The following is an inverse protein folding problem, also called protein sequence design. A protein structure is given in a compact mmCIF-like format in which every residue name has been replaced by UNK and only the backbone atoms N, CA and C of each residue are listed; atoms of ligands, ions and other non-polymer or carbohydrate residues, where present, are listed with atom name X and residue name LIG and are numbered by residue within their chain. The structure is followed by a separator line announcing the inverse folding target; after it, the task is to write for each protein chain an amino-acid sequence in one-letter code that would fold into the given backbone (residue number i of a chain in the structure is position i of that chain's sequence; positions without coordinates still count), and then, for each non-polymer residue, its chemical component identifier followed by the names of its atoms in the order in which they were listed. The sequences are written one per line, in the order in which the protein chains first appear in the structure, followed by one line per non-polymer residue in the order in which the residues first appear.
data_IF_222271131198
#
_entry.id   IF_222271131198
#
_cell.length_a   1.000
_cell.length_b   1.000
_cell.length_c   1.000
_cell.angle_alpha   90.00
_cell.angle_beta   90.00
_cell.angle_gamma   90.00
#
_symmetry.space_group_name_H-M   'P 1'
#
loop_
_entity.id
_entity.type
_entity.pdbx_description
1 polymer ?
#
# COMPACT_ATOMS: atom_id res chain seq x y z
N UNK A 1 4.95 13.32 -18.07
CA UNK A 1 5.12 12.40 -16.79
C UNK A 1 5.46 10.80 -17.26
N UNK A 2 6.28 10.05 -16.98
CA UNK A 2 6.56 8.64 -17.96
C UNK A 2 5.44 7.95 -16.65
N UNK A 3 4.45 7.12 -17.64
CA UNK A 3 3.31 6.12 -17.32
C UNK A 3 3.83 5.42 -16.25
N UNK A 4 3.00 5.86 -14.77
CA UNK A 4 3.22 4.70 -13.66
C UNK A 4 3.74 3.42 -14.38
N UNK A 5 5.08 2.29 -14.03
CA UNK A 5 5.23 0.99 -14.03
C UNK A 5 5.97 0.63 -15.14
N UNK A 6 5.95 2.03 -15.73
CA UNK A 6 6.24 1.58 -17.97
C UNK A 6 7.69 1.76 -17.26
N UNK A 7 8.41 0.69 -18.27
CA UNK A 7 9.96 0.76 -18.53
C UNK A 7 10.46 -0.10 -19.07
N UNK A 8 11.46 0.20 -20.58
CA UNK A 8 11.64 0.07 -21.28
C UNK A 8 12.95 -0.57 -21.64
N UNK A 9 12.86 -1.69 -22.39
CA UNK A 9 14.01 -1.93 -23.11
C UNK A 9 14.25 -1.26 -24.28
N UNK A 10 14.98 -0.58 -24.77
CA UNK A 10 14.87 -0.27 -26.61
C UNK A 10 16.42 -0.57 -27.47
N UNK A 11 16.24 -0.74 -29.04
CA UNK A 11 17.08 -1.25 -29.22
C UNK A 11 16.86 0.09 -30.87
N UNK A 12 18.13 0.95 -30.93
CA UNK A 12 18.01 1.76 -32.34
C UNK A 12 19.22 1.19 -33.06
N UNK A 13 18.73 1.42 -34.45
CA UNK A 13 20.14 1.17 -35.66
C UNK A 13 21.11 3.12 -35.64
N UNK A 14 21.80 2.67 -35.65
CA UNK A 14 23.05 3.55 -35.83
C UNK A 14 23.69 3.76 -37.19
N UNK A 15 24.51 5.55 -37.66
CA UNK A 15 24.64 5.15 -38.67
C UNK A 15 25.54 4.54 -39.48
N UNK A 16 25.94 3.30 -38.96
CA UNK A 16 27.10 3.01 -39.14
C UNK A 16 26.65 1.37 -39.50
N UNK A 17 25.01 1.03 -39.21
CA UNK A 17 24.16 -0.20 -39.18
C UNK A 17 24.42 -1.22 -38.42
N UNK A 18 25.28 -0.45 -36.87
CA UNK A 18 25.13 -1.14 -35.85
C UNK A 18 24.00 -0.82 -34.78
N UNK A 19 23.46 -1.63 -34.20
CA UNK A 19 22.53 -1.70 -32.88
C UNK A 19 22.72 -1.10 -31.45
N UNK A 20 22.33 -0.05 -30.74
CA UNK A 20 22.27 -0.06 -30.05
C UNK A 20 21.30 -0.51 -29.04
N UNK A 21 21.68 -0.89 -27.83
CA UNK A 21 20.41 -1.20 -26.57
C UNK A 21 20.32 -0.44 -25.32
N UNK A 22 19.46 0.22 -25.12
CA UNK A 22 19.15 1.29 -23.90
C UNK A 22 17.83 0.37 -23.18
N UNK A 23 18.05 1.05 -21.79
CA UNK A 23 17.13 1.11 -20.96
C UNK A 23 16.38 2.47 -21.21
N UNK A 24 15.11 2.84 -20.55
CA UNK A 24 14.36 4.12 -20.52
C UNK A 24 12.82 3.73 -19.89
N UNK A 25 12.53 4.63 -19.22
CA UNK A 25 10.85 4.50 -18.60
C UNK A 25 10.20 5.79 -19.63
N UNK A 26 10.93 6.19 -20.62
CA UNK A 26 10.80 6.95 -21.75
C UNK A 26 11.48 7.27 -22.60
N UNK A 27 11.02 6.24 -23.52
CA UNK A 27 12.22 5.96 -24.93
C UNK A 27 11.95 7.47 -26.02
N UNK A 28 10.99 8.20 -26.12
CA UNK A 28 11.13 9.00 -27.07
C UNK A 28 11.30 9.96 -26.33
N UNK A 29 11.29 10.12 -25.17
CA UNK A 29 12.59 11.87 -24.80
C UNK A 29 13.59 11.24 -24.83
N UNK A 30 14.19 10.15 -24.67
CA UNK A 30 15.42 9.07 -24.77
C UNK A 30 16.15 9.87 -26.07
N UNK A 31 14.91 9.08 -27.19
CA UNK A 31 15.30 9.20 -28.64
C UNK A 31 16.19 10.82 -29.11
N UNK A 32 15.19 11.82 -28.58
CA UNK A 32 14.81 13.28 -28.49
C UNK A 32 16.29 13.51 -28.00
N UNK A 33 16.83 13.35 -26.83
CA UNK A 33 18.03 13.64 -26.51
C UNK A 33 19.36 13.26 -27.02
N UNK A 34 19.21 11.77 -27.49
CA UNK A 34 20.10 10.93 -28.36
C UNK A 34 20.60 12.18 -29.88
N UNK A 35 19.56 12.17 -30.55
CA UNK A 35 19.37 13.20 -31.47
C UNK A 35 19.78 14.57 -31.34
N UNK A 36 20.06 14.98 -30.48
CA UNK A 36 20.82 16.20 -29.80
C UNK A 36 22.30 16.21 -29.33
N UNK A 37 22.68 15.09 -29.40
CA UNK A 37 23.90 14.64 -28.78
C UNK A 37 24.18 14.26 -27.45
N UNK A 38 23.11 14.60 -26.64
CA UNK A 38 23.02 14.49 -25.17
C UNK A 38 22.29 12.69 -24.85
N UNK A 39 23.18 12.20 -25.43
CA UNK A 39 22.93 10.75 -26.07
C UNK A 39 24.45 9.74 -24.57
N UNK A 40 24.25 8.87 -24.98
CA UNK A 40 25.15 7.65 -24.25
C UNK A 40 26.78 8.28 -24.98
N UNK A 41 28.06 8.21 -23.91
CA UNK A 41 29.07 8.55 -24.98
C UNK A 41 29.54 7.84 -26.83
N UNK A 42 28.69 6.02 -26.42
CA UNK A 42 28.80 5.30 -27.91
C UNK A 42 27.74 5.80 -28.82
N UNK A 43 26.25 6.46 -28.35
CA UNK A 43 25.57 7.02 -29.29
C UNK A 43 26.03 8.66 -29.59
N UNK A 44 26.76 9.38 -29.06
CA UNK A 44 27.57 10.37 -29.90
C UNK A 44 28.35 10.15 -30.37
N UNK A 45 29.33 8.77 -30.22
CA UNK A 45 29.86 8.55 -31.58
C UNK A 45 29.91 7.60 -32.81
N UNK A 46 28.41 7.10 -32.79
CA UNK A 46 27.43 6.34 -32.97
C UNK A 46 26.12 6.92 -33.75
N UNK A 47 26.07 7.88 -34.10
CA UNK A 47 24.34 8.76 -34.22
C UNK A 47 23.12 7.93 -34.38
N UNK A 48 22.53 7.54 -33.93
CA UNK A 48 21.35 7.18 -33.86
C UNK A 48 20.12 7.53 -34.76
N UNK A 49 20.05 6.31 -36.13
CA UNK A 49 19.06 6.92 -37.14
C UNK A 49 17.64 6.96 -36.60
N UNK A 50 16.84 5.81 -35.62
CA UNK A 50 16.28 5.17 -35.94
C UNK A 50 15.52 4.25 -34.45
N UNK A 51 14.65 4.42 -34.02
CA UNK A 51 13.80 3.66 -33.04
C UNK A 51 13.58 1.84 -34.15
N UNK A 52 14.37 1.08 -33.58
CA UNK A 52 13.66 -0.13 -34.90
C UNK A 52 12.71 -1.28 -33.53
N UNK A 53 13.13 -1.25 -32.09
CA UNK A 53 11.91 -1.82 -31.40
C UNK A 53 12.23 -1.49 -30.07
N UNK A 54 11.19 -1.73 -29.29
CA UNK A 54 11.12 -1.69 -28.10
C UNK A 54 10.62 -3.04 -26.95
N UNK A 55 10.84 -3.12 -25.87
CA UNK A 55 10.34 -4.24 -25.24
C UNK A 55 9.69 -3.28 -23.42
N UNK A 56 8.18 -3.70 -23.80
CA UNK A 56 7.75 -2.91 -22.60
C UNK A 56 8.01 -4.00 -21.54
N UNK A 57 8.37 -3.71 -19.97
CA UNK A 57 8.36 -4.44 -18.69
C UNK A 57 7.49 -3.33 -17.80
N UNK A 58 7.73 -3.55 -16.50
CA UNK A 58 6.65 -3.07 -15.76
C UNK A 58 7.36 -3.17 -14.10
N UNK A 59 8.57 -3.42 -14.18
CA UNK A 59 9.65 -3.04 -13.29
C UNK A 59 11.37 -2.57 -14.26
N UNK A 60 11.92 -1.63 -13.39
CA UNK A 60 13.28 -1.46 -13.94
C UNK A 60 14.21 -2.60 -13.21
N UNK A 61 14.03 -3.26 -13.00
CA UNK A 61 15.14 -4.49 -12.57
C UNK A 61 15.18 -5.87 -13.74
N UNK A 62 13.37 -5.83 -14.32
CA UNK A 62 13.45 -7.17 -15.57
C UNK A 62 13.66 -6.36 -16.56
N UNK A 63 13.47 -4.68 -17.46
CA UNK A 63 13.84 -4.28 -18.24
C UNK A 63 15.52 -4.22 -18.23
N UNK A 64 16.02 -4.03 -16.96
CA UNK A 64 17.57 -3.82 -17.22
C UNK A 64 18.34 -5.46 -17.24
N UNK A 65 17.44 -6.11 -16.79
CA UNK A 65 18.02 -7.47 -17.36
C UNK A 65 17.47 -8.03 -18.67
N UNK A 66 16.24 -8.11 -19.65
CA UNK A 66 16.07 -7.86 -20.63
C UNK A 66 17.66 -7.18 -21.58
N UNK A 67 17.56 -6.10 -21.21
CA UNK A 67 19.04 -5.58 -21.69
C UNK A 67 19.96 -6.01 -21.69
N UNK A 68 20.78 -6.54 -20.69
CA UNK A 68 21.57 -7.11 -20.29
C UNK A 68 21.84 -7.99 -21.19
N UNK A 69 20.91 -9.01 -20.83
CA UNK A 69 20.79 -10.55 -21.99
C UNK A 69 20.64 -10.10 -23.70
N UNK A 70 20.06 -9.30 -24.09
CA UNK A 70 19.83 -9.04 -25.39
C UNK A 70 21.52 -8.68 -25.84
N UNK A 71 22.18 -7.57 -25.20
CA UNK A 71 23.42 -7.46 -25.47
C UNK A 71 24.56 -8.22 -25.57
N UNK A 72 24.42 -9.32 -24.55
CA UNK A 72 25.60 -10.42 -25.19
C UNK A 72 25.23 -11.56 -26.59
N UNK A 73 23.87 -11.33 -27.19
CA UNK A 73 23.37 -11.91 -28.40
C UNK A 73 24.66 -11.35 -29.95
N UNK A 74 25.04 -11.97 -30.73
CA UNK A 74 25.48 -11.34 -31.33
C UNK A 74 24.50 -10.61 -32.45
N UNK A 75 25.39 -10.44 -33.58
CA UNK A 75 24.28 -9.15 -34.56
C UNK A 75 23.11 -10.55 -35.10
N UNK A 76 23.90 -11.67 -35.55
CA UNK A 76 22.92 -12.68 -36.43
C UNK A 76 21.73 -12.91 -35.41
N UNK A 77 21.97 -13.48 -34.47
CA UNK A 77 20.96 -13.46 -33.22
C UNK A 77 19.75 -12.43 -32.72
N UNK A 78 20.64 -10.77 -33.22
CA UNK A 78 19.78 -9.78 -32.90
C UNK A 78 18.46 -9.84 -33.57
N UNK A 79 19.10 -9.94 -34.75
CA UNK A 79 18.52 -9.61 -36.13
C UNK A 79 17.51 -10.79 -36.52
N UNK A 80 17.50 -11.77 -36.15
CA UNK A 80 16.41 -13.03 -35.95
C UNK A 80 15.35 -12.61 -34.87
N UNK A 81 16.07 -11.78 -33.89
CA UNK A 81 14.96 -11.21 -32.21
C UNK A 81 13.95 -10.27 -33.22
N UNK A 82 14.71 -9.32 -33.78
CA UNK A 82 14.09 -8.41 -33.67
C UNK A 82 12.89 -8.97 -35.37
N UNK A 83 13.41 -9.44 -35.97
CA UNK A 83 12.82 -10.01 -37.56
C UNK A 83 11.37 -10.71 -36.64
N UNK A 84 11.71 -11.41 -35.81
CA UNK A 84 10.25 -12.08 -34.93
C UNK A 84 9.21 -10.61 -34.38
N UNK A 85 10.43 -9.71 -34.06
CA UNK A 85 9.15 -8.73 -33.01
C UNK A 85 8.92 -7.78 -34.42
N UNK A 86 8.75 -8.05 -35.80
CA UNK A 86 8.18 -6.74 -36.55
C UNK A 86 6.54 -7.69 -36.74
N UNK A 87 5.95 -9.00 -36.39
CA UNK A 87 4.97 -9.39 -36.22
C UNK A 87 4.76 -9.49 -34.74
N UNK A 88 5.17 -9.10 -33.64
CA UNK A 88 4.22 -9.26 -32.02
C UNK A 88 5.26 -8.47 -31.18
N UNK A 89 5.04 -8.21 -30.41
CA UNK A 89 5.39 -7.22 -29.36
C UNK A 89 6.82 -7.86 -28.84
N UNK A 90 7.63 -6.81 -28.79
CA UNK A 90 9.39 -7.65 -28.73
C UNK A 90 9.38 -8.24 -27.37
N UNK A 91 8.53 -7.83 -25.93
CA UNK A 91 8.44 -8.45 -24.89
C UNK A 91 8.21 -9.90 -24.53
N UNK A 92 7.12 -10.09 -25.40
CA UNK A 92 7.11 -11.53 -25.71
C UNK A 92 8.13 -11.91 -26.74
N UNK A 93 9.05 -11.73 -27.56
CA UNK A 93 9.86 -12.66 -28.77
C UNK A 93 11.09 -13.11 -27.45
N UNK A 94 11.27 -12.01 -26.53
CA UNK A 94 12.44 -11.88 -25.42
C UNK A 94 11.91 -13.06 -24.59
N UNK A 95 10.71 -13.36 -24.07
CA UNK A 95 10.03 -13.78 -22.78
C UNK A 95 10.10 -15.43 -23.17
N UNK A 96 10.20 -15.29 -24.63
CA UNK A 96 9.99 -16.66 -25.26
C UNK A 96 11.43 -17.53 -25.95
N UNK A 97 12.63 -16.63 -26.39
CA UNK A 97 13.11 -16.77 -27.18
C UNK A 97 14.58 -16.70 -26.96
N UNK A 98 14.74 -15.69 -25.40
CA UNK A 98 16.03 -15.29 -24.87
C UNK A 98 16.43 -16.49 -23.77
N UNK A 99 17.53 -16.99 -23.93
CA UNK A 99 17.96 -17.98 -23.40
C UNK A 99 18.51 -17.71 -22.27
N UNK A 100 17.95 -18.39 -20.86
CA UNK A 100 18.12 -18.25 -19.48
C UNK A 100 17.60 -16.52 -18.53
N UNK A 101 16.48 -15.99 -19.79
CA UNK A 101 16.14 -14.97 -19.48
C UNK A 101 15.06 -15.32 -18.07
N UNK A 102 14.93 -14.85 -16.95
CA UNK A 102 14.40 -15.05 -16.05
C UNK A 102 12.91 -15.11 -15.90
N UNK A 103 12.08 -15.92 -15.27
CA UNK A 103 10.57 -15.97 -15.08
C UNK A 103 10.30 -14.69 -15.09
N UNK A 104 8.57 -14.35 -14.62
CA UNK A 104 7.40 -13.79 -14.01
C UNK A 104 8.49 -13.22 -12.20
N UNK A 105 8.89 -12.32 -12.56
CA UNK A 105 9.12 -11.86 -10.64
C UNK A 105 7.78 -11.35 -9.96
N UNK A 106 8.06 -11.59 -8.98
CA UNK A 106 6.62 -11.55 -8.49
C UNK A 106 6.39 -9.92 -8.15
N UNK A 107 7.61 -8.62 -8.56
CA UNK A 107 7.49 -7.46 -8.40
C UNK A 107 6.88 -7.18 -9.45
N UNK A 108 7.30 -7.62 -10.58
CA UNK A 108 6.61 -7.55 -12.29
C UNK A 108 5.42 -7.99 -12.38
N UNK A 109 4.88 -8.83 -11.59
CA UNK A 109 3.24 -9.56 -11.81
C UNK A 109 2.57 -8.48 -10.91
N UNK A 110 3.34 -7.99 -10.03
CA UNK A 110 2.42 -7.27 -9.12
C UNK A 110 2.15 -5.92 -10.16
N UNK A 111 3.29 -4.98 -10.39
CA UNK A 111 3.63 -3.86 -11.08
C UNK A 111 2.23 -3.71 -12.46
N UNK A 112 2.75 -4.99 -13.54
CA UNK A 112 2.04 -5.44 -14.03
C UNK A 112 0.38 -5.63 -13.48
N UNK A 113 -0.18 -6.47 -13.34
CA UNK A 113 -1.46 -6.48 -12.58
C UNK A 113 -1.84 -5.02 -12.33
N UNK A 114 -1.58 -4.40 -11.58
CA UNK A 114 -1.69 -2.81 -11.31
C UNK A 114 -1.41 -2.25 -11.99
N UNK A 115 -0.65 -1.86 -13.01
CA UNK A 115 -0.97 -1.21 -14.50
C UNK A 115 -2.21 -1.48 -15.53
N UNK A 116 -2.51 -2.75 -15.62
CA UNK A 116 -3.60 -3.54 -16.05
C UNK A 116 -4.91 -2.94 -15.15
N UNK A 117 -5.30 -3.33 -13.98
CA UNK A 117 -6.23 -2.64 -13.54
C UNK A 117 -6.78 -1.17 -13.11
N UNK A 118 -5.88 -0.69 -13.59
CA UNK A 118 -5.56 1.17 -13.10
C UNK A 118 -6.86 1.41 -13.77
N UNK A 119 -7.98 2.16 -12.92
CA UNK A 119 -8.97 3.50 -12.59
C UNK A 119 -8.81 4.83 -12.97
N UNK A 120 -8.24 5.55 -14.35
CA UNK A 120 -7.89 7.09 -13.42
C UNK A 120 -9.30 7.68 -12.91
N UNK A 121 -10.28 7.55 -12.92
CA UNK A 121 -11.62 7.99 -12.20
C UNK A 121 -11.18 7.84 -10.79
N UNK A 122 -10.93 6.29 -10.24
CA UNK A 122 -10.82 6.13 -8.83
C UNK A 122 -9.43 6.53 -8.43
N UNK A 123 -8.35 6.79 -9.34
CA UNK A 123 -7.05 7.66 -8.66
C UNK A 123 -7.80 8.59 -7.89
N UNK A 124 -8.20 9.68 -8.46
CA UNK A 124 -8.83 11.24 -8.46
C UNK A 124 -9.53 11.22 -7.12
N UNK A 125 -10.12 10.36 -6.85
CA UNK A 125 -11.27 9.76 -5.93
C UNK A 125 -10.42 9.53 -4.59
N UNK A 126 -8.80 8.84 -4.54
CA UNK A 126 -8.23 8.60 -3.45
C UNK A 126 -7.29 9.40 -3.38
N UNK A 127 -7.05 10.28 -4.19
CA UNK A 127 -5.99 11.24 -4.08
C UNK A 127 -6.90 12.61 -3.29
N UNK A 128 -8.63 12.86 -3.46
CA UNK A 128 -9.02 12.98 -2.47
C UNK A 128 -9.66 12.92 -1.21
N UNK A 129 -9.64 11.55 -0.49
CA UNK A 129 -9.52 11.40 0.74
C UNK A 129 -8.06 10.80 1.41
N UNK A 130 -7.14 10.63 0.16
CA UNK A 130 -5.76 10.90 1.10
C UNK A 130 -5.00 11.84 0.91
N UNK A 131 -5.21 13.11 1.29
CA UNK A 131 -4.76 14.59 0.50
C UNK A 131 -3.47 14.63 1.38
N UNK A 132 -2.64 13.57 2.40
CA UNK A 132 -1.47 13.60 3.00
C UNK A 132 -0.44 12.63 1.92
N UNK A 133 -1.27 12.04 0.74
CA UNK A 133 -0.50 11.29 0.15
C UNK A 133 -0.21 11.91 -0.91
N UNK A 134 1.38 11.67 -1.38
CA UNK A 134 2.09 12.44 -2.85
C UNK A 134 0.68 11.73 -4.51
N UNK A 135 0.23 12.69 -4.83
CA UNK A 135 -0.89 12.47 -6.28
C UNK A 135 0.09 11.45 -7.39
N UNK A 136 1.16 11.44 -7.24
CA UNK A 136 1.72 10.39 -8.03
C UNK A 136 2.32 9.10 -7.43
N UNK A 137 1.97 9.14 -6.48
CA UNK A 137 2.13 7.63 -6.23
C UNK A 137 0.81 6.61 -6.23
N UNK A 138 -0.53 7.48 -6.01
CA UNK A 138 -1.62 6.93 -6.34
C UNK A 138 -1.92 6.44 -7.90
N UNK A 139 -2.22 4.97 -7.96
CA UNK A 139 -2.75 4.48 -9.40
C UNK A 139 -4.17 4.51 -9.28
N UNK A 140 -4.45 4.07 -8.60
CA UNK A 140 -6.32 4.07 -8.61
C UNK A 140 -6.76 2.75 -9.10
N UNK A 141 -6.54 1.63 -7.99
CA UNK A 141 -6.93 0.03 -8.42
C UNK A 141 -8.23 -0.32 -7.56
N UNK A 142 -9.41 -0.30 -7.92
CA UNK A 142 -10.72 -1.16 -7.40
C UNK A 142 -9.45 -2.67 -6.54
N UNK A 143 -10.66 -2.28 -4.76
CA UNK A 143 -9.73 -2.97 -4.04
C UNK A 143 -10.14 -4.86 -4.37
N UNK A 144 -11.52 -5.07 -5.07
CA UNK A 144 -12.00 -6.55 -5.77
C UNK A 144 -10.48 -6.90 -6.47
N UNK A 145 -9.56 -6.06 -7.37
CA UNK A 145 -8.48 -6.23 -8.16
C UNK A 145 -7.10 -6.51 -7.02
N UNK A 146 -6.99 -5.79 -5.98
CA UNK A 146 -5.74 -5.96 -4.76
C UNK A 146 -6.14 -6.87 -4.17
N UNK A 147 -7.61 -7.68 -3.88
CA UNK A 147 -7.18 -8.72 -3.48
C UNK A 147 -6.75 -9.66 -4.07
N UNK A 148 -8.04 -9.99 -5.80
CA UNK A 148 -7.04 -11.20 -7.09
C UNK A 148 -5.46 -10.79 -6.66
N UNK A 149 -5.15 -9.84 -6.83
CA UNK A 149 -3.53 -9.74 -7.10
C UNK A 149 -2.54 -10.25 -5.67
N UNK A 150 -3.59 -10.24 -4.55
CA UNK A 150 -2.87 -10.40 -3.00
C UNK A 150 -3.03 -11.90 -3.11
N UNK A 151 -3.67 -12.40 -3.32
CA UNK A 151 -4.35 -13.68 -3.54
C UNK A 151 -3.20 -14.51 -4.24
N UNK A 152 -3.16 -14.13 -5.47
CA UNK A 152 -2.02 -14.21 -6.92
C UNK A 152 -0.72 -14.38 -6.14
N UNK A 153 -0.10 -13.26 -5.98
CA UNK A 153 0.54 -13.07 -5.05
C UNK A 153 1.75 -14.67 -4.11
N UNK A 154 0.67 -14.61 -3.09
CA UNK A 154 0.91 -15.13 -2.10
C UNK A 154 1.16 -16.65 -3.03
N UNK A 155 0.61 -17.25 -3.28
CA UNK A 155 0.89 -18.62 -4.50
C UNK A 155 2.23 -18.47 -4.84
N UNK A 156 2.68 -17.84 -5.28
CA UNK A 156 4.11 -17.44 -5.92
C UNK A 156 5.19 -18.00 -5.01
N UNK A 157 6.19 -18.85 -5.61
CA UNK A 157 7.10 -19.17 -5.03
C UNK A 157 8.23 -18.16 -4.49
N UNK A 158 8.50 -16.92 -5.22
CA UNK A 158 9.49 -16.01 -4.71
C UNK A 158 8.20 -15.08 -4.11
N UNK A 159 7.24 -14.89 -3.67
CA UNK A 159 6.45 -13.97 -3.12
C UNK A 159 7.11 -13.26 -2.26
N UNK A 160 8.00 -14.15 -1.10
CA UNK A 160 8.96 -13.54 -0.29
C UNK A 160 9.51 -12.13 -0.86
N UNK A 161 10.22 -12.39 -2.25
CA UNK A 161 10.91 -11.13 -2.63
C UNK A 161 10.22 -9.54 -2.78
N UNK A 162 8.82 -10.07 -3.18
CA UNK A 162 8.01 -8.66 -3.09
C UNK A 162 7.59 -8.36 -1.68
N UNK A 163 7.39 -8.96 -1.19
CA UNK A 163 6.91 -8.74 0.89
C UNK A 163 7.86 -8.14 1.35
N UNK A 164 8.95 -8.12 0.85
CA UNK A 164 10.36 -7.87 1.76
C UNK A 164 10.97 -6.57 0.94
N UNK A 165 10.56 -5.98 -0.12
CA UNK A 165 10.78 -4.71 -0.94
C UNK A 165 10.03 -3.50 -0.17
N UNK A 166 10.45 -3.19 0.88
CA UNK A 166 10.02 -2.03 1.33
C UNK A 166 10.51 -0.72 1.83
N UNK A 167 10.46 0.57 1.38
CA UNK A 167 8.90 0.94 1.55
C UNK A 167 8.72 0.85 -0.22
N UNK A 168 7.54 0.37 -0.44
CA UNK A 168 6.89 0.55 -1.45
C UNK A 168 6.77 2.08 -2.21
N UNK A 169 6.72 1.93 -3.87
CA UNK A 169 7.11 2.90 -4.59
C UNK A 169 5.12 3.60 -4.97
N UNK A 170 4.31 2.66 -4.54
CA UNK A 170 3.08 3.09 -4.86
C UNK A 170 1.68 2.79 -4.06
N UNK A 171 0.83 3.95 -3.45
CA UNK A 171 0.03 3.46 -2.49
C UNK A 171 -0.80 1.87 -2.76
N UNK A 172 -0.83 1.58 -4.42
CA UNK A 172 -1.67 0.10 -4.63
C UNK A 172 -0.79 -1.16 -4.38
N UNK A 173 0.54 -0.64 -4.00
CA UNK A 173 1.37 -2.31 -3.87
C UNK A 173 1.75 -2.25 -1.90
N UNK A 174 1.54 -1.10 -1.05
CA UNK A 174 1.30 -1.28 -0.15
C UNK A 174 -0.22 -2.25 0.41
N UNK A 175 -1.12 -1.47 -0.29
CA UNK A 175 -2.43 -2.48 -0.64
C UNK A 175 -2.58 -4.36 -0.60
N UNK A 176 -1.62 -4.36 -2.12
CA UNK A 176 -1.38 -5.43 -2.22
C UNK A 176 -0.55 -5.60 -1.13
N UNK A 177 0.59 -5.67 -0.13
CA UNK A 177 0.99 -6.26 0.66
C UNK A 177 0.06 -6.44 2.06
N UNK A 178 -0.71 -5.35 2.17
CA UNK A 178 -1.25 -5.30 3.24
C UNK A 178 -2.69 -6.27 3.28
N UNK A 179 -3.26 -6.53 2.12
CA UNK A 179 -4.14 -7.22 1.78
C UNK A 179 -3.69 -9.07 1.77
N UNK A 180 -2.48 -9.34 1.13
CA UNK A 180 -1.77 -10.73 1.01
C UNK A 180 -1.59 -11.64 2.68
N UNK A 181 -1.60 -10.18 3.70
CA UNK A 181 -1.78 -10.88 4.84
C UNK A 181 -2.70 -12.20 4.91
N UNK A 182 -3.63 -11.77 4.60
CA UNK A 182 -5.30 -12.38 4.89
C UNK A 182 -5.07 -14.02 4.28
N UNK A 183 -4.21 -13.91 3.64
CA UNK A 183 -4.13 -15.08 2.41
C UNK A 183 -2.39 -15.72 2.61
N UNK A 184 -1.91 -15.11 4.02
CA UNK A 184 -1.36 -16.67 4.52
C UNK A 184 -1.37 -17.30 5.35
N UNK A 185 -0.49 -18.62 5.57
CA UNK A 185 -1.07 -20.08 6.22
C UNK A 185 -1.00 -20.08 7.46
N UNK A 186 -0.37 -19.04 8.76
CA UNK A 186 -0.44 -19.63 10.10
C UNK A 186 -0.35 -18.00 11.01
N UNK A 187 -0.47 -17.88 11.77
CA UNK A 187 -0.60 -16.90 13.00
C UNK A 187 0.64 -16.28 13.09
N UNK A 188 1.68 -17.21 12.57
CA UNK A 188 2.85 -16.38 13.29
C UNK A 188 3.88 -16.12 11.47
N UNK A 189 2.95 -16.62 10.01
CA UNK A 189 3.30 -15.81 8.85
C UNK A 189 2.57 -14.28 9.03
N UNK A 190 1.21 -14.23 9.75
CA UNK A 190 0.63 -13.44 9.32
C UNK A 190 0.83 -12.11 10.40
N UNK A 191 1.15 -12.57 11.55
CA UNK A 191 2.18 -11.11 12.58
C UNK A 191 3.13 -10.98 11.58
N UNK A 192 4.45 -11.71 11.51
CA UNK A 192 5.92 -11.63 10.54
C UNK A 192 5.67 -10.88 9.41
N UNK A 193 4.55 -10.89 8.57
CA UNK A 193 4.12 -9.88 7.58
C UNK A 193 3.48 -8.78 8.24
N UNK A 194 2.66 -8.46 9.16
CA UNK A 194 2.17 -7.44 9.45
C UNK A 194 3.30 -6.55 10.59
N UNK A 195 3.99 -7.40 11.35
CA UNK A 195 5.01 -6.32 11.97
C UNK A 195 6.52 -5.68 10.99
N UNK A 196 6.46 -6.71 9.94
CA UNK A 196 7.58 -6.21 8.59
C UNK A 196 6.79 -4.61 7.85
N UNK A 197 5.30 -4.63 7.94
CA UNK A 197 4.64 -3.79 6.72
C UNK A 197 4.29 -2.41 7.64
N UNK A 198 3.74 -2.36 9.04
CA UNK A 198 3.53 -1.54 9.83
C UNK A 198 4.52 -0.60 9.85
N UNK A 199 5.64 -0.39 10.25
CA UNK A 199 6.69 0.73 10.03
C UNK A 199 6.69 1.16 8.99
N UNK A 200 6.07 1.11 7.94
CA UNK A 200 5.81 1.87 6.40
C UNK A 200 4.81 2.32 6.23
N UNK A 201 3.19 1.74 7.27
CA UNK A 201 2.30 2.54 6.79
C UNK A 201 2.31 3.67 7.42
N UNK A 202 1.97 4.64 6.09
CA UNK A 202 1.68 6.28 6.14
C UNK A 202 0.30 6.93 6.34
N UNK A 203 -0.48 5.70 6.42
CA UNK A 203 -2.40 6.48 5.91
C UNK A 203 -3.09 5.41 6.30
N UNK A 204 -3.70 5.69 6.33
CA UNK A 204 -5.18 5.02 7.34
C UNK A 204 -5.65 3.94 6.57
N UNK A 205 -5.94 4.41 4.91
CA UNK A 205 -6.52 3.62 4.16
C UNK A 205 -5.75 1.89 3.98
N UNK A 206 -4.39 1.88 4.09
CA UNK A 206 -3.46 0.61 4.28
C UNK A 206 -3.47 0.40 5.68
N UNK A 207 -3.23 0.91 6.69
CA UNK A 207 -3.69 0.58 7.86
C UNK A 207 -4.77 -0.18 8.19
N UNK A 208 -6.11 0.31 7.85
CA UNK A 208 -7.43 -0.49 7.86
C UNK A 208 -7.67 -1.27 7.01
N UNK A 209 -7.29 -1.30 5.63
CA UNK A 209 -7.14 -2.65 5.11
C UNK A 209 -6.37 -3.52 5.62
N UNK A 210 -5.48 -3.89 6.29
CA UNK A 210 -4.71 -5.35 7.25
C UNK A 210 -5.90 -6.09 7.54
N UNK A 211 -6.14 -7.13 7.19
CA UNK A 211 -7.02 -8.53 7.67
C UNK A 211 -6.44 -9.09 8.58
N UNK A 212 -7.41 -8.78 9.73
CA UNK A 212 -7.43 -9.41 10.90
C UNK A 212 -7.86 -10.94 11.09
N UNK A 213 -8.07 -11.36 10.22
CA UNK A 213 -8.76 -13.21 10.03
C UNK A 213 -7.88 -13.61 10.17
N UNK A 214 -6.59 -13.95 10.02
CA UNK A 214 -5.84 -14.30 10.43
C UNK A 214 -5.21 -14.99 12.37
N UNK A 215 -5.48 -13.53 13.00
CA UNK A 215 -5.66 -13.28 14.01
C UNK A 215 -6.68 -14.26 15.11
N UNK A 216 -7.44 -14.79 14.67
CA UNK A 216 -8.67 -15.00 14.98
C UNK A 216 -8.47 -16.33 15.89
N UNK A 217 -8.90 -16.37 17.42
CA UNK A 217 -8.61 -17.87 18.31
C UNK A 217 -7.18 -17.34 18.36
N UNK A 218 -6.36 -16.41 18.80
CA UNK A 218 -4.80 -16.17 18.83
C UNK A 218 -4.98 -14.92 19.50
N UNK A 219 -5.90 -14.55 20.41
CA UNK A 219 -6.36 -13.53 21.78
C UNK A 219 -5.37 -13.38 22.82
N UNK A 220 -4.69 -14.99 22.97
CA UNK A 220 -3.84 -15.02 24.57
C UNK A 220 -2.22 -14.55 23.57
N UNK A 221 -1.99 -15.20 22.62
CA UNK A 221 -0.74 -14.61 22.06
C UNK A 221 -0.33 -13.62 21.24
N UNK A 222 -1.76 -12.23 21.12
CA UNK A 222 -1.86 -10.91 21.05
C UNK A 222 -1.93 -10.06 22.27
N UNK A 223 -1.25 -11.02 22.93
CA UNK A 223 -1.46 -9.78 24.17
C UNK A 223 0.02 -9.18 23.99
N UNK A 224 1.21 -9.27 24.06
CA UNK A 224 2.34 -9.00 23.95
C UNK A 224 2.56 -7.64 22.31
N UNK A 225 2.27 -8.24 21.23
CA UNK A 225 1.99 -7.14 19.88
C UNK A 225 1.10 -6.63 20.51
N UNK A 226 -0.06 -6.76 20.74
CA UNK A 226 -0.95 -5.60 21.12
C UNK A 226 -0.60 -4.57 22.51
N UNK A 227 0.39 -4.60 23.30
CA UNK A 227 1.12 -4.16 24.55
C UNK A 227 2.17 -2.42 23.49
N UNK A 228 2.89 -3.36 22.18
CA UNK A 228 4.12 -2.41 21.44
C UNK A 228 3.10 -2.09 20.79
N UNK A 229 2.39 -2.42 20.36
CA UNK A 229 1.29 -1.81 18.87
C UNK A 229 0.49 -0.40 19.64
N UNK A 230 0.02 -0.08 21.10
CA UNK A 230 -0.51 0.75 21.39
C UNK A 230 0.02 1.54 22.30
N UNK A 231 1.39 1.22 22.66
CA UNK A 231 2.21 2.52 22.88
C UNK A 231 3.34 2.94 22.25
N UNK A 232 3.28 2.40 20.93
CA UNK A 232 4.30 3.06 19.73
C UNK A 232 4.20 4.38 19.51
N UNK A 233 5.23 4.99 19.24
CA UNK A 233 5.69 6.30 18.76
C UNK A 233 4.71 6.68 17.24
N UNK A 234 4.69 5.50 16.82
CA UNK A 234 4.34 5.87 15.27
C UNK A 234 2.31 5.73 15.12
N UNK A 235 2.33 6.98 14.23
CA UNK A 235 0.47 6.72 14.52
C UNK A 235 -0.03 5.65 13.70
N UNK A 236 0.50 4.81 12.79
CA UNK A 236 -0.24 3.83 12.05
C UNK A 236 0.14 2.24 12.62
N UNK A 237 1.17 2.24 13.76
CA UNK A 237 1.39 1.06 14.74
C UNK A 237 0.15 0.86 15.84
N UNK A 238 0.00 2.39 16.64
CA UNK A 238 -1.03 2.37 17.48
C UNK A 238 -2.52 2.31 16.82
N UNK A 239 -2.98 2.63 15.84
CA UNK A 239 -3.81 2.97 14.95
C UNK A 239 -4.07 1.15 14.70
N UNK A 240 -3.34 0.63 14.25
CA UNK A 240 -3.34 -0.81 14.29
C UNK A 240 -4.02 -1.41 15.56
N UNK A 241 -3.13 -1.39 16.28
CA UNK A 241 -3.36 -2.17 17.84
C UNK A 241 -4.61 -1.87 18.38
N UNK A 242 -5.39 -0.60 18.37
CA UNK A 242 -6.29 -0.01 18.51
C UNK A 242 -7.55 -0.64 17.45
N UNK A 243 -7.71 -1.02 16.24
CA UNK A 243 -8.19 -1.83 15.38
C UNK A 243 -8.24 -3.51 16.13
N UNK A 244 -7.43 -4.23 15.93
CA UNK A 244 -7.80 -5.22 16.50
C UNK A 244 -7.94 -5.40 18.44
N UNK A 245 -7.36 -4.19 18.89
CA UNK A 245 -8.31 -4.18 20.33
C UNK A 245 -10.27 -4.17 20.11
N UNK A 246 -10.40 -3.37 19.23
CA UNK A 246 -11.62 -3.24 18.20
C UNK A 246 -12.23 -4.23 17.91
N UNK A 247 -11.61 -5.04 17.51
CA UNK A 247 -12.20 -6.53 17.04
C UNK A 247 -12.56 -7.39 17.69
N UNK A 248 -11.59 -7.80 18.55
CA UNK A 248 -11.28 -8.92 19.64
C UNK A 248 -11.24 -8.84 21.01
N UNK A 249 -11.30 -7.84 21.51
CA UNK A 249 -11.26 -7.77 22.91
C UNK A 249 -12.27 -6.49 23.22
N UNK A 250 -13.41 -6.57 22.79
CA UNK A 250 -15.36 -5.55 23.31
C UNK A 250 -15.96 -6.79 24.05
N UNK A 251 -15.39 -7.93 24.37
CA UNK A 251 -16.26 -8.90 24.95
C UNK A 251 -16.35 -8.20 26.41
N UNK A 252 -17.57 -8.83 27.37
CA UNK A 252 -18.09 -8.43 28.85
C UNK A 252 -16.91 -8.30 30.21
N UNK A 253 -15.83 -9.46 29.80
CA UNK A 253 -14.36 -9.70 30.34
C UNK A 253 -13.42 -9.14 30.31
N UNK A 254 -13.69 -8.82 28.69
CA UNK A 254 -11.93 -7.65 28.51
C UNK A 254 -12.32 -5.69 28.04
N UNK A 255 -13.70 -6.03 27.78
CA UNK A 255 -13.95 -4.15 27.44
C UNK A 255 -13.70 -3.34 28.61
N UNK A 256 -13.97 -3.63 29.69
CA UNK A 256 -13.59 -2.71 30.34
C UNK A 256 -11.95 -2.29 30.75
N UNK A 257 -11.41 -3.40 30.46
CA UNK A 257 -9.66 -3.15 30.69
C UNK A 257 -9.47 -2.47 28.89
N UNK A 258 -9.65 -2.83 27.82
CA UNK A 258 -9.71 -2.24 26.82
C UNK A 258 -10.36 -0.63 26.97
N UNK A 259 -10.65 0.06 27.42
CA UNK A 259 -11.67 1.38 27.70
C UNK A 259 -10.40 1.77 28.56
N UNK A 260 -10.02 1.42 29.44
CA UNK A 260 -8.70 2.23 30.40
C UNK A 260 -7.52 2.27 29.61
N UNK A 261 -7.70 1.13 28.54
CA UNK A 261 -5.68 1.69 27.32
C UNK A 261 -6.57 2.63 26.38
N UNK A 262 -7.60 2.79 25.84
CA UNK A 262 -8.28 3.40 24.85
C UNK A 262 -8.17 5.38 25.70
N UNK A 263 -7.75 5.06 26.63
CA UNK A 263 -8.36 6.85 27.67
C UNK A 263 -6.79 7.15 27.39
N UNK A 264 -5.76 5.71 27.62
CA UNK A 264 -4.64 5.87 27.83
C UNK A 264 -4.10 6.19 26.73
N UNK A 265 -3.76 5.57 25.69
CA UNK A 265 -2.97 5.87 24.47
C UNK A 265 -3.42 7.03 23.28
N UNK A 266 -2.58 7.61 23.56
CA UNK A 266 -2.13 8.65 22.62
C UNK A 266 -0.89 9.04 21.82
N UNK A 267 -1.04 9.53 20.82
CA UNK A 267 0.66 9.85 20.48
C UNK A 267 1.39 10.83 21.42
N UNK A 268 2.82 10.43 21.65
CA UNK A 268 3.90 11.18 22.36
C UNK A 268 3.22 13.24 22.22
N UNK A 269 3.08 14.42 22.99
CA UNK A 269 2.97 15.72 23.05
C UNK A 269 1.79 15.89 21.90
N UNK A 270 1.11 15.10 21.78
CA UNK A 270 -0.31 15.42 21.23
C UNK A 270 -1.32 16.32 21.74
N UNK A 271 -1.38 17.41 21.24
CA UNK A 271 -2.31 18.40 22.05
C UNK A 271 -3.87 17.62 22.11
N UNK A 272 -4.73 18.48 22.68
CA UNK A 272 -5.98 17.80 23.29
C UNK A 272 -6.83 18.41 22.19
N UNK A 273 -6.69 19.34 20.93
CA UNK A 273 -7.36 19.44 19.91
C UNK A 273 -6.51 18.92 18.70
N UNK A 274 -6.30 17.43 18.12
CA UNK A 274 -5.32 17.33 16.61
C UNK A 274 -5.93 18.09 15.87
N UNK A 275 -5.13 19.16 14.96
CA UNK A 275 -5.05 19.14 13.79
C UNK A 275 -5.82 18.07 12.81
N UNK A 276 -6.58 18.43 11.61
CA UNK A 276 -7.16 18.37 10.91
C UNK A 276 -5.59 17.51 10.05
N UNK A 277 -5.78 15.51 10.06
CA UNK A 277 -5.18 15.03 9.03
C UNK A 277 -3.51 15.06 9.75
N UNK A 278 -3.12 15.36 11.06
CA UNK A 278 -2.02 15.25 11.70
C UNK A 278 -1.96 13.46 12.17
N UNK A 279 -0.92 13.02 12.32
CA UNK A 279 -1.33 11.90 12.74
C UNK A 279 -1.75 11.39 14.11
N UNK A 280 -1.69 12.57 14.90
CA UNK A 280 -2.59 12.34 16.34
C UNK A 280 -3.87 12.28 16.27
N UNK A 281 -4.24 13.15 15.15
CA UNK A 281 -6.24 13.00 14.75
C UNK A 281 -6.34 11.43 14.39
N UNK A 282 -5.06 10.67 13.91
CA UNK A 282 -5.98 9.08 13.47
C UNK A 282 -5.75 9.03 14.48
N UNK A 283 -4.67 8.66 15.25
CA UNK A 283 -4.74 7.82 16.47
C UNK A 283 -6.01 8.63 17.07
N UNK A 284 -6.46 9.24 17.30
CA UNK A 284 -7.39 10.05 18.41
C UNK A 284 -9.09 9.61 17.28
N UNK A 285 -9.00 9.21 15.92
CA UNK A 285 -10.01 8.69 15.31
C UNK A 285 -10.22 7.76 15.80
N UNK A 286 -9.00 6.74 15.57
CA UNK A 286 -9.04 5.68 15.80
C UNK A 286 -9.75 4.79 17.34
N UNK A 287 -9.38 5.70 18.19
CA UNK A 287 -10.22 5.55 19.89
C UNK A 287 -11.92 6.13 19.81
N UNK A 288 -12.08 6.94 19.34
CA UNK A 288 -13.48 7.32 18.96
C UNK A 288 -13.89 6.62 18.36
N UNK A 289 -13.17 5.98 16.96
CA UNK A 289 -14.14 4.46 16.74
C UNK A 289 -14.27 3.49 17.74
N UNK A 290 -13.00 3.14 18.42
CA UNK A 290 -13.13 2.05 19.23
C UNK A 290 -14.23 2.61 20.31
N UNK A 291 -14.43 3.79 20.85
CA UNK A 291 -15.12 3.46 21.82
C UNK A 291 -16.92 3.83 21.01
N UNK A 292 -17.01 4.11 20.36
CA UNK A 292 -18.22 3.75 19.29
C UNK A 292 -18.59 1.81 19.24
N UNK A 293 -17.76 1.88 18.86
CA UNK A 293 -17.54 0.17 18.75
C UNK A 293 -17.80 -0.76 19.95
N UNK A 294 -17.17 -0.52 20.85
CA UNK A 294 -17.27 -0.77 22.42
C UNK A 294 -18.76 -0.17 22.95
N UNK A 295 -19.20 0.87 22.50
CA UNK A 295 -20.43 1.10 23.19
C UNK A 295 -22.01 0.36 22.50
N UNK A 296 -21.50 -0.05 20.85
CA UNK A 296 -22.23 -0.63 20.50
C UNK A 296 -22.42 -2.49 21.34
N UNK A 297 -21.11 -2.69 21.90
CA UNK A 297 -20.89 -4.06 21.98
C UNK A 297 -21.83 -4.17 23.89
N UNK A 298 -21.21 -3.22 24.41
CA UNK A 298 -21.17 -3.13 25.68
C UNK A 298 -21.44 -1.60 26.02
N UNK A 299 -22.47 -1.68 26.38
CA UNK A 299 -23.44 -0.24 26.42
C UNK A 299 -23.17 0.10 27.75
N UNK A 300 -23.50 -0.67 29.01
CA UNK A 300 -23.42 -0.24 30.44
C UNK A 300 -21.66 -0.16 30.76
N UNK A 301 -20.73 -0.81 30.58
CA UNK A 301 -19.54 -0.35 30.54
C UNK A 301 -19.03 0.76 29.58
N UNK A 302 -19.28 1.09 28.41
CA UNK A 302 -18.45 2.19 28.10
C UNK A 302 -19.38 3.30 28.46
N UNK A 303 -20.88 3.45 28.89
CA UNK A 303 -21.52 4.84 28.94
C UNK A 303 -20.63 6.19 29.98
N UNK A 304 -19.97 5.12 31.12
CA UNK A 304 -19.10 5.99 31.83
C UNK A 304 -18.14 6.72 31.43
N UNK A 305 -17.46 6.39 30.10
CA UNK A 305 -16.30 6.81 29.56
C UNK A 305 -16.52 8.03 28.83
N UNK A 306 -18.07 7.57 28.38
CA UNK A 306 -18.22 9.33 27.71
C UNK A 306 -19.36 10.25 28.22
N UNK A 307 -19.38 10.17 29.57
CA UNK A 307 -20.04 10.98 30.67
C UNK A 307 -19.16 12.17 30.96
N UNK A 308 -19.34 13.00 30.99
CA UNK A 308 -18.30 14.38 31.49
C UNK A 308 -17.49 14.09 32.08
N UNK A 309 -17.52 13.10 33.40
CA UNK A 309 -16.66 12.63 34.26
C UNK A 309 -15.49 11.74 33.83
N UNK A 310 -16.39 11.05 32.67
CA UNK A 310 -15.29 9.92 32.10
C UNK A 310 -13.75 9.97 31.89
N UNK A 311 -12.80 9.01 31.53
CA UNK A 311 -11.50 9.44 31.73
C UNK A 311 -10.57 9.27 30.28
N UNK A 312 -11.78 10.12 29.47
CA UNK A 312 -11.40 10.39 27.57
C UNK A 312 -11.34 12.05 27.34
N UNK A 313 -10.04 12.39 27.19
CA UNK A 313 -10.23 13.45 26.31
C UNK A 313 -11.65 14.49 25.44
N UNK A 314 -12.02 15.58 25.69
CA UNK A 314 -13.41 16.20 25.13
C UNK A 314 -13.20 15.94 23.77
N UNK A 315 -12.29 15.91 22.76
CA UNK A 315 -12.12 16.00 21.28
C UNK A 315 -12.88 14.34 20.98
N UNK A 316 -11.78 13.37 21.35
CA UNK A 316 -12.09 12.29 21.16
C UNK A 316 -13.68 11.54 21.80
N UNK A 317 -14.03 12.40 23.17
CA UNK A 317 -15.41 11.75 23.69
C UNK A 317 -16.81 12.44 22.42
N UNK A 318 -16.36 13.66 22.24
CA UNK A 318 -17.66 14.36 21.35
C UNK A 318 -17.30 13.11 19.58
N UNK A 319 -16.10 12.81 18.91
CA UNK A 319 -15.90 12.09 18.20
C UNK A 319 -16.70 11.05 18.45
N UNK A 320 -16.63 10.43 19.22
CA UNK A 320 -16.90 9.09 19.28
C UNK A 320 -18.31 9.15 19.97
N UNK A 321 -19.00 10.07 20.35
CA UNK A 321 -20.63 10.50 20.47
C UNK A 321 -21.14 11.02 18.82
N UNK A 322 -20.31 11.47 18.04
CA UNK A 322 -21.29 11.47 16.92
C UNK A 322 -21.11 10.50 16.16
N UNK A 323 -20.10 9.62 16.19
CA UNK A 323 -20.04 8.18 14.88
C UNK A 323 -20.92 7.21 16.12
N UNK A 324 -21.37 7.24 17.17
CA UNK A 324 -22.36 6.18 17.62
C UNK A 324 -23.89 6.63 17.15
N UNK A 325 -24.11 8.05 17.16
CA UNK A 325 -25.66 8.71 16.96
C UNK A 325 -25.58 8.12 15.42
N UNK A 326 -24.43 8.19 14.36
CA UNK A 326 -24.83 8.08 12.96
C UNK A 326 -24.41 6.38 12.94
N UNK A 327 -24.28 5.92 13.91
CA UNK A 327 -24.41 4.10 13.72
C UNK A 327 -25.64 3.50 13.94
N UNK A 328 -26.34 2.24 12.90
CA UNK A 328 -27.00 1.33 12.64
C UNK A 328 -27.16 0.96 14.18
N UNK A 329 -25.95 -0.04 14.94
CA UNK A 329 -25.95 -0.75 15.73
C UNK A 329 -26.18 -0.31 17.18
N UNK A 330 -26.54 0.93 17.42
CA UNK A 330 -26.44 1.74 18.80
C UNK A 330 -28.28 1.94 19.02
N UNK A 331 -29.05 1.18 19.80
CA UNK A 331 -30.19 1.85 20.28
C UNK A 331 -30.84 2.98 20.05
N UNK A 332 -31.51 3.48 19.62
CA UNK A 332 -32.20 5.37 20.03
C UNK A 332 -32.58 5.54 21.00
N UNK A 333 -32.79 5.12 22.28
CA UNK A 333 -32.85 4.94 23.68
C UNK A 333 -31.33 5.49 23.92
N UNK A 334 -30.10 4.82 24.17
CA UNK A 334 -28.53 5.17 23.93
C UNK A 334 -28.09 6.60 23.16
N UNK A 335 -28.95 6.78 21.95
CA UNK A 335 -28.53 7.67 21.43
C UNK A 335 -28.59 9.12 21.82
N UNK A 336 -30.49 8.67 22.19
CA UNK A 336 -31.01 10.43 22.79
C UNK A 336 -30.21 10.43 24.24
N UNK A 337 -29.74 9.37 25.09
CA UNK A 337 -29.20 9.74 26.11
C UNK A 337 -27.88 10.29 25.92
N UNK A 338 -27.31 9.67 25.16
CA UNK A 338 -26.06 10.67 24.55
C UNK A 338 -26.06 12.25 24.27
N UNK A 339 -27.13 12.53 23.67
CA UNK A 339 -27.81 14.02 23.14
C UNK A 339 -28.05 14.84 24.46
N UNK A 340 -28.53 14.37 25.75
CA UNK A 340 -28.09 14.79 26.91
C UNK A 340 -26.89 15.47 27.14
N UNK A 341 -25.75 14.59 27.18
CA UNK A 341 -24.47 14.92 27.80
C UNK A 341 -23.99 16.19 27.47
N UNK A 342 -23.63 17.04 28.39
CA UNK A 342 -22.89 18.38 28.53
C UNK A 342 -21.70 17.88 27.46
N UNK A 343 -21.03 19.24 26.87
CA UNK A 343 -20.28 19.50 26.49
C UNK A 343 -18.79 20.19 27.11
N UNK A 344 -17.76 19.49 27.31
CA UNK A 344 -16.88 20.40 28.22
C UNK A 344 -15.79 21.18 27.47
N UNK A 345 -15.32 22.30 27.34
CA UNK A 345 -14.52 22.99 26.58
C UNK A 345 -13.56 22.34 26.22
N UNK A 346 -13.43 22.62 24.97
CA UNK A 346 -12.18 21.88 24.57
C UNK A 346 -11.18 23.31 25.11
N UNK A 347 -9.65 22.31 25.18
CA UNK A 347 -8.42 22.61 26.22
C UNK A 347 -7.86 23.50 25.50
#
# INVERSE_FOLDING_TARGET
MAEPFAHYMYVLECEDGSLYTGYSPDVEARLAAHKKGQGARYTQAHRPLRLVAQARFYTKGRALSAEAHFKKLSHTQKDRLLAMAAHRPLEDVLVAKLDGFPEDTASEFVARSLAQARKPSLKAFNQKLLPTLDAATIVGVPTSELRRIAKDLVSRSDARSFLSQLPHAYFEESLVQALAVGFLGSYEEALAAVERLLPYVDNWAVCDQIPLGPFSGHEQELAEPLARWCTSDQCYVMRFGLRVLMRYFLGERSCGRVLGYVAVTRLSGAPDVPETGSEAYYVDKARAWLLAEALAAQPETTIPYLEPSGLVDEWTRRAAIQKARESHKISDEVKNYLKTLPRRPLG
#
